data_IF_044322247394
#
_entry.id   IF_044322247394
#
_cell.length_a   1.000
_cell.length_b   1.000
_cell.length_c   1.000
_cell.angle_alpha   90.00
_cell.angle_beta   90.00
_cell.angle_gamma   90.00
#
_symmetry.space_group_name_H-M   'P 1'
#
loop_
_entity.id
_entity.type
_entity.pdbx_description
1 polymer ?
#
# COMPACT_ATOMS: atom_id res chain seq x y z
N UNK A 1 -26.93 -7.15 51.20
CA UNK A 1 -26.69 -7.27 49.52
C UNK A 1 -25.64 -8.36 49.71
N UNK A 2 -26.15 -9.41 48.84
CA UNK A 2 -24.79 -10.89 49.51
C UNK A 2 -23.85 -10.52 48.70
N UNK A 3 -22.66 -10.79 49.35
CA UNK A 3 -21.58 -10.44 48.27
C UNK A 3 -21.06 -11.45 47.68
N UNK A 4 -21.88 -12.18 47.61
CA UNK A 4 -21.94 -13.09 45.60
C UNK A 4 -22.65 -12.55 44.60
N UNK A 5 -23.13 -11.56 44.78
CA UNK A 5 -22.88 -11.10 43.69
C UNK A 5 -22.58 -9.86 43.16
N UNK A 6 -21.72 -9.19 44.22
CA UNK A 6 -20.74 -7.81 44.34
C UNK A 6 -19.75 -8.08 43.43
N UNK A 7 -18.85 -9.11 43.64
CA UNK A 7 -17.93 -9.83 42.74
C UNK A 7 -17.57 -10.02 41.55
N UNK A 8 -19.09 -10.78 41.00
CA UNK A 8 -19.24 -11.26 39.65
C UNK A 8 -19.46 -9.45 38.64
N UNK A 9 -20.12 -8.40 39.60
CA UNK A 9 -20.30 -7.42 39.11
C UNK A 9 -19.31 -6.39 38.78
N UNK A 10 -18.77 -6.51 40.22
CA UNK A 10 -16.95 -5.81 40.12
C UNK A 10 -16.24 -6.48 38.99
N UNK A 11 -16.10 -7.59 38.85
CA UNK A 11 -15.27 -8.18 37.62
C UNK A 11 -15.65 -7.70 36.37
N UNK A 12 -16.95 -7.82 36.48
CA UNK A 12 -17.85 -7.06 34.86
C UNK A 12 -17.50 -5.77 34.51
N UNK A 13 -17.43 -4.94 35.76
CA UNK A 13 -16.93 -3.88 35.12
C UNK A 13 -15.72 -3.14 35.59
N UNK A 14 -14.75 -4.34 35.54
CA UNK A 14 -13.10 -4.29 35.62
C UNK A 14 -12.93 -4.16 34.12
N UNK A 15 -13.49 -5.49 33.86
CA UNK A 15 -13.46 -5.66 32.05
C UNK A 15 -13.51 -4.79 31.46
N UNK A 16 -15.18 -4.55 31.47
CA UNK A 16 -15.85 -3.46 30.41
C UNK A 16 -14.42 -1.97 30.72
N UNK A 17 -13.96 -1.08 31.98
CA UNK A 17 -13.32 -0.51 32.11
C UNK A 17 -11.91 -0.61 31.12
N UNK A 18 -11.11 -1.76 31.49
CA UNK A 18 -10.20 -1.99 30.26
C UNK A 18 -10.34 -1.92 29.33
N UNK A 19 -11.61 -2.52 28.81
CA UNK A 19 -11.96 -2.78 27.33
C UNK A 19 -12.06 -0.98 26.85
N UNK A 20 -12.83 -0.68 27.66
CA UNK A 20 -13.43 0.88 27.36
C UNK A 20 -11.97 1.50 26.78
N UNK A 21 -10.92 1.53 27.56
CA UNK A 21 -9.84 2.44 27.48
C UNK A 21 -8.91 1.94 26.70
N UNK A 22 -8.72 0.25 26.43
CA UNK A 22 -8.48 -0.42 25.65
C UNK A 22 -8.74 0.15 23.80
N UNK A 23 -10.06 0.54 23.91
CA UNK A 23 -10.96 1.05 22.81
C UNK A 23 -10.59 2.49 22.66
N UNK A 24 -10.38 3.47 23.54
CA UNK A 24 -10.62 4.69 23.58
C UNK A 24 -9.18 4.89 23.33
N UNK A 25 -8.08 4.16 23.82
CA UNK A 25 -6.48 4.31 23.31
C UNK A 25 -6.49 3.96 21.38
N UNK A 26 -7.34 3.17 20.95
CA UNK A 26 -7.21 3.00 19.61
C UNK A 26 -8.13 4.12 18.86
N UNK A 27 -9.07 4.71 19.14
CA UNK A 27 -9.57 5.24 18.23
C UNK A 27 -9.29 7.07 18.58
N UNK A 28 -8.81 7.12 20.02
CA UNK A 28 -8.19 8.33 20.34
C UNK A 28 -6.92 9.18 19.70
N UNK A 29 -5.98 7.89 20.08
CA UNK A 29 -4.73 7.95 20.32
C UNK A 29 -4.00 8.04 19.18
N UNK A 30 -4.97 7.95 17.98
CA UNK A 30 -4.19 7.71 16.67
C UNK A 30 -3.15 6.37 16.24
N UNK A 31 -3.08 6.00 16.99
CA UNK A 31 -2.42 4.57 16.73
C UNK A 31 -2.91 3.84 16.09
N UNK A 32 -2.58 4.22 14.11
CA UNK A 32 -3.32 3.13 13.26
C UNK A 32 -2.62 1.47 12.92
N UNK A 33 -3.65 0.74 13.64
CA UNK A 33 -3.41 -0.81 13.62
C UNK A 33 -2.53 -1.03 12.41
N UNK A 34 -2.84 -0.71 11.47
CA UNK A 34 -2.33 -0.16 10.27
C UNK A 34 -0.54 -0.43 10.30
N UNK A 35 -0.06 0.57 11.05
CA UNK A 35 1.57 0.80 11.04
C UNK A 35 1.92 0.25 11.38
N UNK A 36 1.59 -1.37 11.13
CA UNK A 36 3.04 -2.85 11.39
C UNK A 36 3.83 -2.59 11.06
N UNK A 37 5.43 -1.75 11.25
CA UNK A 37 6.59 -0.98 10.52
C UNK A 37 6.59 -3.11 9.59
N UNK A 38 6.82 -2.56 8.28
CA UNK A 38 7.11 -3.86 7.44
C UNK A 38 8.62 -4.28 7.63
N UNK A 39 8.93 -5.62 7.95
CA UNK A 39 10.21 -6.24 8.23
C UNK A 39 10.90 -5.93 6.72
N UNK A 40 10.81 -5.44 5.93
CA UNK A 40 11.25 -5.38 4.40
C UNK A 40 11.84 -4.27 4.03
N UNK A 41 11.54 -2.70 5.15
CA UNK A 41 12.43 -1.78 5.28
C UNK A 41 13.60 -1.69 5.37
N UNK A 42 14.41 -0.96 4.44
CA UNK A 42 15.59 -0.64 4.33
C UNK A 42 16.37 -2.04 3.49
N UNK A 43 15.55 -3.01 3.16
CA UNK A 43 15.88 -3.90 2.74
C UNK A 43 15.72 -3.67 1.00
N UNK A 44 16.80 -4.53 0.38
CA UNK A 44 16.24 -4.31 -1.17
C UNK A 44 15.28 -5.54 -1.43
N UNK A 45 14.44 -4.64 -3.05
CA UNK A 45 13.76 -5.27 -3.30
C UNK A 45 13.55 -7.03 -3.69
N UNK A 46 13.21 -7.95 -3.32
CA UNK A 46 13.26 -9.13 -3.95
C UNK A 46 13.15 -9.53 -5.55
N UNK A 47 13.92 -10.27 -5.88
CA UNK A 47 13.80 -10.34 -7.39
C UNK A 47 12.63 -10.97 -8.30
N UNK A 48 12.68 -9.97 -9.25
CA UNK A 48 10.64 -10.22 -9.93
C UNK A 48 11.29 -10.17 -11.46
N UNK A 49 10.40 -10.64 -12.49
CA UNK A 49 10.27 -10.19 -13.58
C UNK A 49 8.68 -10.55 -14.36
N UNK A 50 7.94 -9.99 -14.60
CA UNK A 50 6.46 -9.52 -14.17
C UNK A 50 6.31 -9.38 -16.27
N UNK A 51 5.59 -10.69 -16.68
CA UNK A 51 5.35 -10.23 -17.50
C UNK A 51 4.29 -9.16 -17.62
N UNK A 52 4.43 -8.53 -19.19
CA UNK A 52 3.15 -7.17 -19.25
C UNK A 52 1.41 -7.59 -19.09
N UNK A 53 0.80 -6.93 -18.92
CA UNK A 53 -0.70 -7.03 -18.95
C UNK A 53 -0.88 -7.72 -20.78
N UNK A 54 -1.83 -8.91 -21.17
CA UNK A 54 -1.90 -9.26 -22.27
C UNK A 54 -2.54 -8.33 -23.04
N UNK A 55 -1.61 -7.64 -23.84
CA UNK A 55 -2.40 -6.43 -24.75
C UNK A 55 -1.58 -5.03 -24.63
N UNK A 56 -0.45 -5.42 -23.65
CA UNK A 56 0.61 -4.46 -23.13
C UNK A 56 2.01 -5.04 -23.88
N UNK A 57 2.37 -3.66 -23.96
CA UNK A 57 4.53 -4.41 -24.19
C UNK A 57 5.20 -4.01 -22.84
N UNK A 58 4.84 -3.60 -21.90
CA UNK A 58 5.64 -2.72 -21.32
C UNK A 58 5.65 -4.14 -19.62
N UNK A 59 6.58 -4.83 -19.31
CA UNK A 59 6.48 -6.03 -18.24
C UNK A 59 7.11 -5.17 -16.99
N UNK A 60 7.11 -4.99 -15.95
CA UNK A 60 8.04 -4.81 -14.73
C UNK A 60 8.49 -5.76 -14.46
N UNK A 61 10.30 -5.38 -14.17
CA UNK A 61 11.54 -6.45 -13.78
C UNK A 61 12.31 -5.47 -11.92
N UNK A 62 12.97 -6.23 -11.40
CA UNK A 62 13.37 -5.62 -10.60
C UNK A 62 14.47 -4.85 -10.90
N UNK A 63 15.05 -5.30 -12.04
CA UNK A 63 16.09 -3.97 -12.95
C UNK A 63 15.31 -2.59 -13.20
N UNK A 64 14.15 -2.51 -13.39
CA UNK A 64 13.87 -1.09 -13.67
C UNK A 64 13.36 -0.45 -12.88
N UNK A 65 13.74 -0.57 -11.75
CA UNK A 65 13.93 0.32 -10.06
C UNK A 65 15.41 0.84 -10.00
N UNK A 66 16.04 0.64 -10.40
CA UNK A 66 17.57 0.62 -10.51
C UNK A 66 17.37 2.38 -10.46
N UNK A 67 18.78 3.02 -10.06
CA UNK A 67 19.13 4.61 -10.41
C UNK A 67 18.20 5.76 -9.98
N UNK A 68 16.59 5.38 -9.62
CA UNK A 68 15.72 6.70 -9.61
C UNK A 68 14.93 6.16 -8.01
N UNK A 69 14.55 7.44 -7.63
CA UNK A 69 13.75 6.91 -6.76
C UNK A 69 12.09 6.84 -7.58
N UNK A 70 11.56 6.00 -6.66
CA UNK A 70 9.97 5.33 -8.03
C UNK A 70 8.93 4.91 -6.46
N UNK A 71 7.66 4.75 -7.37
CA UNK A 71 6.72 4.26 -6.31
C UNK A 71 6.67 2.70 -6.88
N UNK A 72 6.03 2.00 -6.50
CA UNK A 72 5.74 0.59 -6.86
C UNK A 72 4.55 0.20 -6.09
N UNK A 73 3.06 0.60 -7.11
CA UNK A 73 2.03 0.52 -6.34
C UNK A 73 1.33 -1.08 -6.41
N UNK A 74 0.51 -1.20 -6.02
CA UNK A 74 0.01 -3.00 -5.64
C UNK A 74 -1.30 -2.71 -5.98
N UNK A 75 -1.85 -2.96 -7.31
CA UNK A 75 -3.35 -2.63 -7.71
C UNK A 75 -4.08 -4.12 -8.01
N UNK A 76 -5.55 -3.53 -8.40
CA UNK A 76 -6.30 -4.83 -9.30
C UNK A 76 -7.59 -3.97 -9.77
N UNK A 77 -8.06 -3.93 -10.90
CA UNK A 77 -9.40 -3.26 -11.47
C UNK A 77 -10.62 -3.39 -10.37
N UNK A 78 -10.45 -4.73 -9.74
CA UNK A 78 -11.47 -5.11 -8.49
C UNK A 78 -11.98 -4.49 -7.34
N UNK A 79 -10.53 -3.37 -7.15
CA UNK A 79 -10.22 -3.11 -5.91
C UNK A 79 -10.86 -1.98 -6.09
N UNK A 80 -12.22 -1.61 -5.12
CA UNK A 80 -12.50 -0.24 -4.83
C UNK A 80 -12.10 0.57 -4.09
N UNK A 81 -10.79 0.63 -3.26
CA UNK A 81 -9.95 1.35 -2.70
C UNK A 81 -8.81 2.01 -3.89
N UNK A 82 -8.18 0.93 -4.70
CA UNK A 82 -7.32 1.08 -5.61
C UNK A 82 -8.02 2.34 -7.09
N UNK A 83 -9.31 2.12 -6.80
CA UNK A 83 -10.26 3.85 -8.05
C UNK A 83 -10.00 5.14 -6.81
N UNK A 84 -10.13 5.13 -5.56
CA UNK A 84 -9.95 6.18 -4.73
C UNK A 84 -8.64 6.66 -4.84
N UNK A 85 -7.42 5.58 -4.73
CA UNK A 85 -6.36 6.80 -5.28
C UNK A 85 -5.56 7.39 -5.83
N UNK A 86 -6.02 6.74 -7.33
CA UNK A 86 -6.23 6.76 -8.71
C UNK A 86 -5.84 8.33 -9.16
N UNK A 87 -6.12 9.32 -8.50
CA UNK A 87 -6.13 10.72 -8.49
C UNK A 87 -5.00 11.22 -8.27
N UNK A 88 -4.50 10.53 -6.94
CA UNK A 88 -3.47 10.86 -6.48
C UNK A 88 -1.98 10.53 -7.53
N UNK A 89 -2.04 9.19 -7.40
CA UNK A 89 -1.04 8.57 -8.88
C UNK A 89 -1.37 9.56 -9.86
N UNK A 90 -2.31 9.50 -10.43
CA UNK A 90 -2.11 10.50 -11.65
C UNK A 90 -1.65 12.20 -11.50
N UNK A 91 -1.65 12.87 -10.05
CA UNK A 91 -1.14 13.67 -10.03
C UNK A 91 0.63 13.88 -9.49
N UNK A 92 0.89 12.43 -8.85
CA UNK A 92 2.62 12.01 -8.83
C UNK A 92 2.63 12.13 -10.48
N UNK A 93 2.30 10.97 -11.46
CA UNK A 93 2.95 11.21 -12.78
C UNK A 93 2.84 12.29 -13.10
N UNK A 94 2.27 13.29 -13.11
CA UNK A 94 1.96 14.58 -13.92
C UNK A 94 3.23 15.89 -13.57
N UNK A 95 3.63 15.13 -12.32
CA UNK A 95 4.65 15.96 -11.57
C UNK A 95 6.01 15.29 -11.90
N UNK A 96 5.81 14.04 -12.66
CA UNK A 96 7.31 13.73 -13.14
C UNK A 96 7.81 12.63 -12.31
N UNK A 97 7.38 11.84 -10.98
CA UNK A 97 7.42 11.00 -10.32
C UNK A 97 7.51 9.51 -10.97
N UNK A 98 8.41 8.92 -11.12
CA UNK A 98 8.65 7.15 -11.51
C UNK A 98 7.42 6.56 -10.81
N UNK A 99 6.44 6.27 -11.39
CA UNK A 99 5.58 4.69 -10.65
C UNK A 99 5.53 3.65 -11.78
N UNK A 100 5.54 2.78 -10.96
CA UNK A 100 5.18 1.12 -11.58
C UNK A 100 3.98 0.70 -10.99
N UNK A 101 3.70 -0.33 -11.43
CA UNK A 101 2.60 -1.09 -10.68
C UNK A 101 2.98 -2.56 -11.16
N UNK A 102 2.58 -3.33 -9.98
CA UNK A 102 2.20 -4.77 -9.96
C UNK A 102 0.62 -4.67 -10.13
N UNK A 103 0.09 -5.26 -11.27
CA UNK A 103 -1.13 -5.82 -11.34
C UNK A 103 -1.63 -7.29 -10.79
N UNK A 104 -2.55 -7.10 -9.66
CA UNK A 104 -2.74 -8.80 -9.10
C UNK A 104 -3.86 -9.56 -9.07
N UNK A 105 -3.47 -10.86 -9.71
CA UNK A 105 -4.76 -11.32 -10.02
C UNK A 105 -5.69 -11.00 -10.70
N UNK A 106 -5.40 -10.22 -11.48
CA UNK A 106 -6.50 -9.58 -12.49
C UNK A 106 -6.71 -10.11 -13.70
N UNK A 107 -7.96 -9.98 -14.62
CA UNK A 107 -7.98 -10.08 -15.94
C UNK A 107 -7.80 -8.76 -16.58
N UNK A 108 -6.82 -9.51 -18.01
CA UNK A 108 -6.13 -8.47 -18.21
C UNK A 108 -7.51 -7.71 -18.98
N UNK A 109 -8.11 -8.04 -19.81
CA UNK A 109 -9.44 -6.62 -20.41
C UNK A 109 -9.82 -5.74 -18.80
N UNK A 110 -10.23 -6.77 -17.90
CA UNK A 110 -10.68 -5.60 -16.86
C UNK A 110 -9.79 -4.34 -16.36
N UNK A 111 -8.48 -4.79 -16.31
CA UNK A 111 -7.83 -4.14 -16.08
C UNK A 111 -7.17 -2.85 -17.26
N UNK A 112 -7.19 -3.32 -18.46
CA UNK A 112 -6.78 -2.55 -19.05
C UNK A 112 -8.13 -1.20 -19.78
N UNK A 113 -9.35 -1.99 -19.02
CA UNK A 113 -10.31 -1.33 -18.76
C UNK A 113 -10.07 -0.40 -18.04
N UNK A 114 -10.24 -0.55 -16.87
CA UNK A 114 -9.67 0.30 -15.32
C UNK A 114 -8.55 1.19 -15.77
N UNK A 115 -7.60 1.14 -16.98
CA UNK A 115 -6.41 2.17 -16.47
C UNK A 115 -7.19 3.24 -18.08
N UNK A 116 -8.02 2.39 -19.11
CA UNK A 116 -8.64 3.46 -19.98
C UNK A 116 -9.57 4.49 -19.26
N UNK A 117 -10.63 3.68 -18.31
CA UNK A 117 -11.59 4.74 -17.95
C UNK A 117 -10.56 5.74 -17.29
N UNK A 118 -9.70 5.28 -16.35
CA UNK A 118 -9.16 6.40 -14.99
C UNK A 118 -8.08 7.50 -15.85
N UNK A 119 -7.38 6.64 -16.67
CA UNK A 119 -6.21 7.04 -17.44
C UNK A 119 -5.08 6.44 -16.85
N UNK A 120 -3.50 7.03 -17.09
CA UNK A 120 -2.26 5.95 -16.94
C UNK A 120 -0.98 6.44 -16.23
N UNK A 121 -1.39 6.55 -15.14
CA UNK A 121 0.19 6.94 -14.49
C UNK A 121 1.07 5.98 -14.02
N UNK A 122 1.33 4.63 -14.70
CA UNK A 122 2.71 3.89 -14.63
C UNK A 122 3.17 3.82 -15.53
N UNK A 123 4.68 4.00 -15.41
CA UNK A 123 5.50 3.82 -16.29
C UNK A 123 5.82 2.24 -16.95
N UNK A 124 5.35 1.29 -16.13
CA UNK A 124 5.13 -0.18 -16.35
C UNK A 124 4.14 -0.99 -15.81
N UNK A 125 4.17 -1.95 -15.99
CA UNK A 125 3.39 -2.74 -15.57
C UNK A 125 3.39 -4.39 -15.88
N UNK A 126 3.79 -5.00 -14.55
CA UNK A 126 3.96 -6.29 -14.44
C UNK A 126 2.08 -7.09 -13.84
N UNK A 127 2.32 -7.75 -14.53
CA UNK A 127 0.65 -8.96 -14.52
C UNK A 127 1.73 -9.84 -13.17
N UNK A 128 0.77 -9.85 -12.21
CA UNK A 128 0.91 -10.93 -11.15
C UNK A 128 0.06 -11.99 -11.11
N UNK A 129 -0.27 -12.43 -12.28
CA UNK A 129 -1.66 -13.55 -11.99
C UNK A 129 -1.68 -14.60 -11.01
N UNK A 130 -0.39 -15.09 -10.38
CA UNK A 130 -0.67 -15.89 -9.54
C UNK A 130 -0.34 -15.29 -7.96
N UNK A 131 0.02 -13.89 -7.98
CA UNK A 131 0.22 -13.04 -6.62
C UNK A 131 1.40 -13.39 -5.94
N UNK A 132 2.27 -14.35 -6.89
CA UNK A 132 3.61 -14.88 -5.39
C UNK A 132 4.58 -13.51 -5.92
N UNK A 133 4.69 -12.40 -6.71
CA UNK A 133 5.43 -11.35 -5.76
C UNK A 133 4.89 -10.40 -4.60
N UNK A 134 3.70 -10.29 -5.47
CA UNK A 134 2.59 -9.63 -4.03
C UNK A 134 2.87 -10.04 -3.00
N UNK A 135 3.31 -11.68 -2.22
CA UNK A 135 3.55 -12.36 -1.15
C UNK A 135 4.93 -12.26 -1.29
N UNK A 136 5.63 -12.22 -1.50
CA UNK A 136 7.27 -11.73 -1.62
C UNK A 136 7.81 -10.29 -1.29
N UNK A 137 6.82 -9.58 -1.46
CA UNK A 137 6.32 -7.85 -0.81
C UNK A 137 5.93 -8.06 0.02
N UNK A 138 5.62 -8.78 1.08
CA UNK A 138 4.36 -8.66 2.31
C UNK A 138 3.46 -8.35 1.89
N UNK A 139 2.63 -7.68 0.89
CA UNK A 139 1.40 -7.72 0.33
C UNK A 139 0.30 -8.30 1.28
N UNK A 140 -0.73 -7.41 2.12
CA UNK A 140 -1.35 -8.23 2.59
C UNK A 140 -2.91 -7.75 2.30
N UNK A 141 -2.91 -6.53 1.76
CA UNK A 141 -4.03 -5.46 1.40
C UNK A 141 -3.61 -4.96 0.01
N UNK A 142 -5.54 -4.37 -0.73
CA UNK A 142 -4.87 -3.93 -1.87
C UNK A 142 -5.82 -2.25 -1.84
N UNK A 143 -5.28 -1.04 -1.83
CA UNK A 143 -3.88 -0.82 -2.60
C UNK A 143 -2.61 -1.09 -1.76
N UNK A 144 -1.51 -1.28 -1.89
CA UNK A 144 -0.44 -0.83 -1.04
C UNK A 144 0.62 -0.46 -2.01
N UNK A 145 1.79 0.37 -1.75
CA UNK A 145 2.36 1.43 -2.21
C UNK A 145 3.66 1.36 -1.34
N UNK A 146 4.72 1.09 -2.04
CA UNK A 146 5.85 1.21 -1.73
C UNK A 146 7.12 2.09 -2.33
N UNK A 147 7.76 2.90 -1.73
CA UNK A 147 8.54 3.86 -1.77
C UNK A 147 9.90 3.36 -2.01
N UNK A 148 10.79 3.39 -3.07
CA UNK A 148 11.64 2.89 -3.40
C UNK A 148 12.80 3.71 -4.02
N UNK A 149 14.04 3.60 -3.03
CA UNK A 149 15.04 4.58 -3.61
C UNK A 149 15.85 3.97 -4.79
N UNK A 150 17.10 4.50 -5.12
CA UNK A 150 17.93 4.80 -6.46
C UNK A 150 18.81 3.57 -6.23
N UNK A 151 18.65 2.83 -4.93
CA UNK A 151 19.55 1.73 -4.99
C UNK A 151 18.63 0.34 -5.12
N UNK A 152 17.45 0.32 -5.44
CA UNK A 152 16.52 -0.47 -5.04
C UNK A 152 16.47 -1.23 -3.64
N UNK A 153 15.90 -0.31 -2.72
CA UNK A 153 16.07 -0.45 -1.16
C UNK A 153 14.27 0.22 -0.94
N UNK A 154 13.38 -0.96 -0.68
CA UNK A 154 12.38 -0.02 0.21
C UNK A 154 12.04 0.96 1.65
N UNK A 155 12.07 2.15 1.37
CA UNK A 155 12.41 2.72 2.39
C UNK A 155 10.95 3.40 2.89
N UNK A 156 10.23 3.07 2.10
CA UNK A 156 8.59 2.89 3.20
C UNK A 156 7.07 2.08 2.42
N UNK A 157 6.43 1.61 3.24
CA UNK A 157 5.40 1.12 3.16
C UNK A 157 4.07 1.43 2.93
N UNK A 158 3.69 2.40 2.68
CA UNK A 158 1.89 2.64 2.70
C UNK A 158 0.74 1.50 1.89
N UNK A 159 0.26 1.67 3.51
CA UNK A 159 -1.25 0.75 3.44
C UNK A 159 -2.10 1.01 3.33
N UNK A 160 -3.27 0.72 2.31
CA UNK A 160 -4.63 1.35 1.85
C UNK A 160 -4.15 2.36 0.80
N UNK A 161 -5.43 3.04 0.69
CA UNK A 161 -5.16 4.24 -0.73
C UNK A 161 -4.27 5.13 -0.10
N UNK A 162 -3.87 6.10 -0.98
CA UNK A 162 -3.14 7.14 -1.03
C UNK A 162 -4.09 7.99 -1.47
N UNK A 163 -4.64 8.73 -0.16
CA UNK A 163 -5.27 10.09 -0.21
C UNK A 163 -5.11 11.12 -0.56
N UNK A 164 -5.51 12.30 -0.52
CA UNK A 164 -4.70 13.62 -0.47
C UNK A 164 -4.14 14.17 0.30
N UNK A 165 -4.46 13.63 1.64
CA UNK A 165 -4.10 13.91 3.07
C UNK A 165 -2.76 13.33 3.09
N UNK A 166 -2.65 12.18 2.74
CA UNK A 166 -1.55 11.16 3.04
C UNK A 166 -0.82 11.19 1.94
N UNK A 167 -0.49 11.57 0.53
CA UNK A 167 -0.26 11.81 -0.71
C UNK A 167 1.19 13.20 -0.14
N UNK A 168 0.23 14.74 0.36
CA UNK A 168 0.91 15.78 0.88
C UNK A 168 1.63 15.58 2.02
N UNK A 169 0.95 14.53 3.03
CA UNK A 169 1.73 14.84 4.29
C UNK A 169 2.68 13.77 4.62
N UNK A 170 2.78 12.67 4.10
CA UNK A 170 3.57 11.53 4.16
C UNK A 170 4.39 11.57 2.87
N UNK A 171 4.09 11.00 1.35
CA UNK A 171 4.42 10.47 0.32
C UNK A 171 5.40 11.57 -0.24
N UNK A 172 4.94 12.35 -0.50
CA UNK A 172 6.19 13.99 -0.90
C UNK A 172 7.33 14.67 0.00
N UNK A 173 7.07 14.22 1.39
CA UNK A 173 8.06 14.31 2.20
C UNK A 173 9.07 13.03 1.80
N UNK A 174 8.63 12.05 2.31
CA UNK A 174 9.75 10.80 1.67
C UNK A 174 10.02 11.34 0.42
N UNK A 175 9.35 11.63 -0.74
CA UNK A 175 9.94 11.64 -1.79
C UNK A 175 10.86 12.71 -2.07
N UNK A 176 11.14 13.67 -1.35
CA UNK A 176 11.44 14.67 -1.41
C UNK A 176 12.97 14.59 -0.95
N UNK A 177 13.09 14.05 0.70
CA UNK A 177 13.97 13.37 0.88
C UNK A 177 15.44 12.29 0.49
N UNK A 178 14.54 11.75 -0.48
CA UNK A 178 15.29 10.43 -1.21
C UNK A 178 15.80 11.23 -2.75
N UNK A 179 15.10 12.56 -2.79
CA UNK A 179 15.88 12.95 -3.93
C UNK A 179 16.68 13.86 -3.80
N UNK A 180 17.18 14.60 -2.76
CA UNK A 180 18.42 15.14 -2.10
C UNK A 180 19.79 14.38 -1.98
#
# INVERSE_FOLDING_TARGET
MRLSYVLPVAGLIGIAAVFGFYLYQIGAGGKNIRDVPSALIDKPVSEFDLPPIVGRNDGFATSDLAGKVSLVNVFASWCVPCRAEHPSLMQLAREGVAIYAINYKDKPEDALRFLADLGNPYSRIGADGTGRTSIDWGVYGYPETFVIDRTGRIRYKHIGPIMPRDLENTIRPILESLTR
#
